data_IF_320251044631
#
_entry.id   IF_320251044631
#
_cell.length_a   1.000
_cell.length_b   1.000
_cell.length_c   1.000
_cell.angle_alpha   90.00
_cell.angle_beta   90.00
_cell.angle_gamma   90.00
#
_symmetry.space_group_name_H-M   'P 1'
#
loop_
_entity.id
_entity.type
_entity.pdbx_description
1 polymer ?
#
# COMPACT_ATOMS: atom_id res chain seq x y z
N UNK A 1 8.83 70.23 -31.13
CA UNK A 1 9.42 69.36 -32.10
C UNK A 1 10.48 68.59 -31.69
N UNK A 2 9.83 67.24 -32.04
CA UNK A 2 10.90 66.24 -32.27
C UNK A 2 11.52 65.63 -30.62
N UNK A 3 11.79 64.53 -30.57
CA UNK A 3 11.35 62.86 -30.32
C UNK A 3 10.98 62.40 -29.30
N UNK A 4 9.90 61.78 -29.32
CA UNK A 4 10.29 60.73 -27.66
C UNK A 4 11.14 59.30 -27.69
N UNK A 5 11.97 59.18 -27.11
CA UNK A 5 12.39 57.83 -27.31
C UNK A 5 12.01 56.92 -26.14
N UNK A 6 11.76 55.98 -26.53
CA UNK A 6 11.28 54.63 -25.61
C UNK A 6 12.76 53.94 -25.24
N UNK A 7 12.70 53.83 -24.37
CA UNK A 7 13.90 52.74 -23.30
C UNK A 7 13.13 51.99 -22.65
N UNK A 8 13.08 50.77 -23.36
CA UNK A 8 12.74 49.32 -22.64
C UNK A 8 13.81 48.87 -22.29
N UNK A 9 13.81 48.65 -21.24
CA UNK A 9 14.86 47.53 -20.84
C UNK A 9 14.01 46.21 -20.08
N UNK A 10 13.86 45.05 -20.34
CA UNK A 10 12.98 44.47 -19.66
C UNK A 10 13.82 43.35 -18.61
N UNK A 11 13.00 43.50 -17.44
CA UNK A 11 13.76 43.23 -16.13
C UNK A 11 13.17 41.55 -16.07
N UNK A 12 14.10 40.60 -17.01
CA UNK A 12 13.90 38.96 -16.61
C UNK A 12 13.82 38.72 -15.07
N UNK A 13 12.59 38.18 -14.45
CA UNK A 13 12.63 37.84 -13.05
C UNK A 13 12.74 36.18 -13.70
N UNK A 14 13.54 35.96 -13.74
CA UNK A 14 13.63 34.04 -13.87
C UNK A 14 13.16 33.52 -11.97
N UNK A 15 12.52 33.68 -12.08
CA UNK A 15 11.84 32.40 -10.61
C UNK A 15 11.63 31.27 -11.00
N UNK A 16 13.20 30.87 -10.93
CA UNK A 16 12.91 28.96 -10.83
C UNK A 16 12.39 28.55 -9.82
N UNK A 17 11.07 28.38 -10.14
CA UNK A 17 10.13 27.49 -9.06
C UNK A 17 11.35 26.07 -9.29
N UNK A 18 11.96 26.00 -7.97
CA UNK A 18 12.37 24.76 -7.38
C UNK A 18 11.41 23.28 -6.87
N UNK A 19 10.34 23.47 -7.59
CA UNK A 19 9.94 22.14 -7.97
C UNK A 19 10.54 20.76 -7.41
N UNK A 20 10.95 21.14 -5.99
CA UNK A 20 11.65 19.95 -5.37
C UNK A 20 10.63 18.55 -5.76
N UNK A 21 11.57 17.61 -5.99
CA UNK A 21 10.74 15.88 -6.30
C UNK A 21 9.92 16.23 -4.98
N UNK A 22 8.04 16.03 -5.41
CA UNK A 22 7.71 15.50 -4.47
C UNK A 22 8.09 14.08 -3.43
N UNK A 23 8.41 14.27 -2.48
CA UNK A 23 8.95 13.10 -1.68
C UNK A 23 8.02 12.20 -1.29
N UNK A 24 7.29 11.58 -2.23
CA UNK A 24 6.33 10.49 -1.92
C UNK A 24 6.40 9.79 -0.74
N UNK A 25 6.25 10.11 0.67
CA UNK A 25 6.53 9.33 1.96
C UNK A 25 6.67 7.73 1.75
N UNK A 26 7.67 7.43 1.95
CA UNK A 26 8.58 5.64 1.72
C UNK A 26 8.48 4.91 3.14
N UNK A 27 7.74 4.41 3.16
CA UNK A 27 7.58 3.40 4.48
C UNK A 27 8.34 2.15 4.13
N UNK A 28 9.67 2.05 5.04
CA UNK A 28 10.23 1.04 5.08
C UNK A 28 10.96 -0.10 6.14
N UNK A 29 11.11 -1.14 6.35
CA UNK A 29 11.53 -1.95 7.24
C UNK A 29 12.06 -3.24 7.27
N UNK A 30 11.84 -4.47 7.96
CA UNK A 30 12.25 -5.46 8.06
C UNK A 30 11.12 -6.47 7.64
N UNK A 31 10.97 -7.21 6.60
CA UNK A 31 10.03 -8.37 7.03
C UNK A 31 10.50 -9.68 7.99
N UNK A 32 9.05 -10.18 8.46
CA UNK A 32 9.65 -11.36 9.40
C UNK A 32 9.73 -12.45 8.63
N UNK A 33 10.82 -12.58 7.48
CA UNK A 33 11.05 -13.54 6.42
C UNK A 33 11.90 -13.86 5.56
N UNK A 34 12.18 -14.65 4.82
CA UNK A 34 13.41 -14.46 3.81
C UNK A 34 13.24 -13.27 2.77
N UNK A 35 11.94 -12.87 2.89
CA UNK A 35 11.88 -11.57 1.36
C UNK A 35 13.00 -10.01 1.86
N UNK A 36 13.37 -9.92 3.16
CA UNK A 36 14.00 -9.40 3.22
C UNK A 36 13.58 -8.10 3.83
N UNK A 37 14.14 -6.98 3.48
CA UNK A 37 13.89 -5.59 3.73
C UNK A 37 12.53 -5.59 3.25
N UNK A 38 11.60 -4.51 3.22
CA UNK A 38 10.58 -4.04 2.58
C UNK A 38 10.53 -2.42 2.29
N UNK A 39 9.63 -1.98 0.84
CA UNK A 39 9.82 -0.44 0.37
C UNK A 39 8.34 -0.53 0.08
N UNK A 40 7.25 0.49 1.16
CA UNK A 40 6.29 0.83 0.50
C UNK A 40 5.81 2.19 0.15
N UNK A 41 5.25 2.49 -1.40
CA UNK A 41 5.50 3.47 -2.08
C UNK A 41 3.36 3.70 -2.73
N UNK A 42 3.24 4.98 -2.55
CA UNK A 42 2.22 5.33 -2.42
C UNK A 42 1.88 5.14 -4.49
N UNK A 43 0.94 4.27 -4.93
CA UNK A 43 1.26 4.83 -6.57
C UNK A 43 -0.52 5.48 -6.44
N UNK A 44 -0.82 5.64 -8.45
CA UNK A 44 -1.88 5.38 -8.54
C UNK A 44 -3.19 5.32 -8.33
N UNK A 45 -4.33 5.49 -7.47
CA UNK A 45 -5.45 5.01 -7.31
C UNK A 45 -6.10 3.82 -8.48
N UNK A 46 -6.43 2.68 -7.63
CA UNK A 46 -6.78 1.65 -8.40
C UNK A 46 -8.53 0.98 -8.58
N UNK A 47 -9.06 0.81 -9.31
CA UNK A 47 -10.10 0.50 -9.31
C UNK A 47 -10.47 -0.93 -8.25
N UNK A 48 -11.37 -0.99 -7.47
CA UNK A 48 -11.71 -2.44 -6.80
C UNK A 48 -13.07 -2.21 -6.39
N UNK A 49 -14.06 -3.26 -6.62
CA UNK A 49 -15.49 -3.40 -5.88
C UNK A 49 -16.39 -2.26 -6.65
N UNK A 50 -15.83 -1.68 -7.50
CA UNK A 50 -16.59 -0.41 -8.33
C UNK A 50 -16.59 1.11 -7.87
N UNK A 51 -14.83 1.15 -7.03
CA UNK A 51 -14.99 2.30 -6.62
C UNK A 51 -13.22 2.40 -6.62
N UNK A 52 -12.79 4.02 -6.67
CA UNK A 52 -11.02 4.13 -6.68
C UNK A 52 -10.41 4.34 -5.56
N UNK A 53 -9.75 3.27 -5.42
CA UNK A 53 -9.21 3.19 -3.95
C UNK A 53 -7.93 3.48 -3.67
N UNK A 54 -7.86 4.54 -3.31
CA UNK A 54 -5.97 4.76 -2.69
C UNK A 54 -5.17 3.60 -2.81
N UNK A 55 -3.95 3.71 -3.15
CA UNK A 55 -3.26 2.05 -3.44
C UNK A 55 -1.59 2.04 -2.88
N UNK A 56 -1.28 1.15 -2.85
CA UNK A 56 0.15 1.17 -2.45
C UNK A 56 0.46 -0.23 -3.23
N UNK A 57 2.25 0.10 -3.77
CA UNK A 57 2.87 -0.57 -3.96
C UNK A 57 4.06 -0.79 -2.95
N UNK A 58 4.37 -2.28 -2.62
CA UNK A 58 5.02 -3.26 -1.59
C UNK A 58 5.76 -3.98 -2.37
N UNK A 59 7.27 -3.72 -2.37
CA UNK A 59 8.10 -4.53 -3.16
C UNK A 59 8.72 -4.28 -1.32
N UNK A 60 9.52 -6.17 -1.53
CA UNK A 60 10.23 -6.71 -1.09
C UNK A 60 11.73 -6.76 -1.98
N UNK A 61 13.15 -7.03 -0.94
CA UNK A 61 14.45 -6.87 -1.30
C UNK A 61 14.84 -8.06 -2.17
N UNK A 62 14.10 -9.32 -1.29
CA UNK A 62 14.24 -10.68 -2.33
C UNK A 62 13.38 -10.79 -3.22
N UNK A 63 12.38 -10.02 -3.62
CA UNK A 63 11.47 -10.65 -4.37
C UNK A 63 10.77 -9.73 -5.50
N UNK A 64 10.98 -10.31 -7.11
CA UNK A 64 10.38 -9.13 -7.95
C UNK A 64 9.09 -9.00 -8.15
N UNK A 65 8.10 -10.04 -7.49
CA UNK A 65 6.43 -9.66 -7.45
C UNK A 65 6.01 -8.84 -6.56
N UNK A 66 5.38 -7.66 -7.12
CA UNK A 66 5.21 -6.65 -6.37
C UNK A 66 3.67 -6.68 -5.36
N UNK A 67 3.53 -6.77 -4.71
CA UNK A 67 2.39 -6.63 -3.91
C UNK A 67 1.45 -5.32 -3.89
N UNK A 68 0.17 -5.37 -4.33
CA UNK A 68 -0.71 -3.89 -4.36
C UNK A 68 -1.81 -4.16 -2.78
N UNK A 69 -1.64 -2.97 -2.11
CA UNK A 69 -2.75 -2.88 -1.22
C UNK A 69 -3.27 -1.54 -1.54
N UNK A 70 -4.70 -1.71 -1.18
CA UNK A 70 -5.65 -0.98 -1.49
C UNK A 70 -6.27 -0.43 -0.01
N UNK A 71 -6.82 0.53 -0.06
CA UNK A 71 -7.27 1.37 1.30
C UNK A 71 -8.99 1.36 1.17
N UNK A 72 -9.51 0.97 1.73
CA UNK A 72 -11.20 0.60 2.05
C UNK A 72 -11.66 1.22 3.40
N UNK A 73 -11.77 2.94 2.82
CA UNK A 73 -11.81 3.83 3.83
C UNK A 73 -13.36 3.82 4.62
N UNK A 74 -13.34 3.46 6.28
CA UNK A 74 -14.86 3.33 6.70
C UNK A 74 -14.40 4.76 7.63
N UNK A 75 -15.42 5.24 8.55
CA UNK A 75 -15.76 6.25 9.50
C UNK A 75 -14.88 6.55 10.18
N UNK A 76 -14.14 5.31 10.81
CA UNK A 76 -13.60 5.46 11.78
C UNK A 76 -11.83 4.87 11.64
N UNK A 77 -11.30 4.44 10.34
CA UNK A 77 -10.33 3.31 10.52
C UNK A 77 -10.47 3.22 8.78
N UNK A 78 -9.09 2.51 8.54
CA UNK A 78 -8.95 1.90 6.98
C UNK A 78 -9.23 0.03 6.71
N UNK A 79 -10.05 -0.35 6.27
CA UNK A 79 -9.08 -1.55 6.15
C UNK A 79 -8.50 -1.55 4.84
N UNK A 80 -7.65 -2.56 4.65
CA UNK A 80 -6.47 -2.88 3.43
C UNK A 80 -6.94 -4.32 3.09
N UNK A 81 -6.83 -4.14 1.36
CA UNK A 81 -7.28 -5.36 0.62
C UNK A 81 -5.70 -5.35 0.25
N UNK A 82 -5.21 -6.42 0.72
CA UNK A 82 -3.70 -6.98 0.45
C UNK A 82 -3.85 -7.91 -0.94
N UNK A 83 -3.00 -8.00 -2.18
CA UNK A 83 -2.85 -8.85 -3.28
C UNK A 83 -1.39 -9.12 -4.06
N UNK A 84 -0.90 -10.40 -3.90
CA UNK A 84 -0.21 -10.47 -4.83
C UNK A 84 -0.58 -11.28 -5.87
N UNK A 85 0.03 -11.75 -7.10
CA UNK A 85 -0.46 -12.45 -8.44
C UNK A 85 -1.31 -13.31 -7.69
N UNK A 86 -1.11 -14.34 -6.76
CA UNK A 86 -2.27 -15.65 -6.44
C UNK A 86 -2.92 -15.30 -5.25
N UNK A 87 -2.31 -14.68 -4.06
CA UNK A 87 -3.12 -14.62 -2.81
C UNK A 87 -3.59 -13.00 -2.76
N UNK A 88 -4.63 -13.63 -1.81
CA UNK A 88 -5.09 -12.06 -1.72
C UNK A 88 -6.04 -12.72 -0.34
N UNK A 89 -5.96 -10.95 0.66
CA UNK A 89 -6.24 -11.34 2.06
C UNK A 89 -7.23 -10.07 2.47
N UNK A 90 -8.07 -9.52 3.26
CA UNK A 90 -8.00 -7.97 3.99
C UNK A 90 -7.51 -8.32 5.71
N UNK A 91 -6.66 -6.54 5.96
CA UNK A 91 -6.67 -6.32 6.94
C UNK A 91 -8.10 -5.52 7.68
N UNK A 92 -8.67 -6.04 8.58
CA UNK A 92 -9.59 -5.44 9.38
C UNK A 92 -9.76 -4.43 10.06
N UNK A 93 -9.81 -3.41 10.32
CA UNK A 93 -9.83 -2.32 11.54
C UNK A 93 -11.33 -2.82 12.23
N UNK A 94 -11.08 -2.37 13.27
CA UNK A 94 -12.60 -2.68 13.97
C UNK A 94 -12.15 -2.25 15.60
N UNK A 95 -12.93 -1.53 16.41
CA UNK A 95 -12.83 -1.46 17.87
C UNK A 95 -12.01 -2.59 18.63
N UNK A 96 -12.37 -3.88 18.50
CA UNK A 96 -11.15 -5.07 18.79
C UNK A 96 -10.18 -4.72 18.36
N UNK A 97 -9.28 -3.64 17.57
CA UNK A 97 -8.32 -3.91 16.98
C UNK A 97 -8.25 -4.10 15.22
N UNK A 98 -6.87 -4.88 15.01
CA UNK A 98 -6.50 -4.95 13.56
C UNK A 98 -5.71 -5.78 13.16
N UNK A 99 -6.56 -6.57 12.65
CA UNK A 99 -5.93 -8.06 11.79
C UNK A 99 -6.16 -8.77 10.31
N UNK A 100 -5.57 -9.93 10.28
CA UNK A 100 -5.91 -10.57 9.02
C UNK A 100 -7.21 -11.10 9.09
N UNK A 101 -7.94 -11.29 7.76
CA UNK A 101 -9.37 -11.93 7.12
C UNK A 101 -9.40 -12.25 6.10
N UNK A 102 -10.36 -13.30 5.43
CA UNK A 102 -10.25 -13.30 3.94
C UNK A 102 -10.96 -11.73 3.85
N UNK A 103 -10.85 -11.93 2.21
CA UNK A 103 -11.39 -11.02 1.26
C UNK A 103 -12.48 -10.74 1.09
N UNK A 104 -13.83 -9.95 1.29
CA UNK A 104 -14.73 -10.02 1.09
C UNK A 104 -15.42 -9.72 0.15
N UNK A 105 -16.65 -10.46 -0.72
CA UNK A 105 -17.20 -10.58 -1.97
C UNK A 105 -17.07 -9.48 -2.74
N UNK A 106 -17.56 -7.90 -1.77
CA UNK A 106 -17.13 -6.79 -2.87
C UNK A 106 -15.84 -6.80 -3.46
N UNK A 107 -14.52 -7.07 -2.76
CA UNK A 107 -13.22 -7.06 -3.54
C UNK A 107 -12.66 -8.37 -3.81
N UNK A 108 -13.57 -9.18 -3.94
CA UNK A 108 -12.57 -10.56 -4.07
C UNK A 108 -12.37 -10.26 -5.73
N UNK A 109 -10.97 -11.01 -5.65
CA UNK A 109 -10.32 -11.12 -7.29
C UNK A 109 -10.62 -12.86 -7.47
N UNK A 110 -10.05 -13.00 -6.60
CA UNK A 110 -9.48 -14.98 -6.85
C UNK A 110 -10.79 -15.49 -6.17
N UNK A 111 -11.02 -16.85 -7.38
CA UNK A 111 -12.05 -17.93 -6.56
C UNK A 111 -11.54 -18.49 -4.84
N UNK A 112 -12.57 -18.85 -3.83
CA UNK A 112 -12.05 -18.82 -2.48
C UNK A 112 -11.09 -20.23 -2.35
N UNK A 113 -11.56 -21.55 -3.61
CA UNK A 113 -10.68 -22.64 -3.73
C UNK A 113 -9.39 -22.23 -4.07
N UNK A 114 -9.25 -21.32 -5.24
CA UNK A 114 -7.44 -21.03 -5.71
C UNK A 114 -6.79 -20.14 -4.56
N UNK A 115 -7.51 -19.07 -3.99
CA UNK A 115 -6.81 -18.40 -2.46
C UNK A 115 -6.47 -19.58 -1.79
N UNK A 116 -7.49 -20.39 -1.31
CA UNK A 116 -7.03 -21.10 0.04
C UNK A 116 -5.87 -22.26 -0.53
N UNK A 117 -5.34 -22.45 -1.91
CA UNK A 117 -4.00 -23.41 -2.40
C UNK A 117 -2.93 -22.41 -2.12
N UNK A 118 -3.28 -21.20 -2.14
CA UNK A 118 -1.76 -20.44 -1.79
C UNK A 118 -1.63 -19.82 -0.19
N UNK A 119 -3.26 -19.63 0.38
CA UNK A 119 -3.03 -19.05 1.57
C UNK A 119 -2.76 -19.93 2.77
N UNK A 120 -1.78 -19.54 3.70
CA UNK A 120 -1.90 -20.25 5.15
C UNK A 120 -2.22 -19.89 6.10
N UNK A 121 -3.63 -20.67 6.24
CA UNK A 121 -4.70 -20.80 7.07
C UNK A 121 -4.53 -20.25 8.83
N UNK A 122 -3.24 -21.02 8.84
CA UNK A 122 -2.68 -21.39 10.91
C UNK A 122 -2.31 -19.87 10.77
N UNK A 123 -1.77 -19.74 9.40
CA UNK A 123 -1.05 -18.01 9.84
C UNK A 123 -1.95 -17.00 10.17
N UNK A 124 -3.40 -17.23 9.34
CA UNK A 124 -4.47 -16.37 8.82
C UNK A 124 -5.21 -16.37 9.95
N UNK A 125 -5.03 -17.41 10.93
CA UNK A 125 -5.73 -17.19 12.08
C UNK A 125 -4.70 -16.57 13.05
N UNK A 126 -3.92 -16.66 13.23
CA UNK A 126 -3.11 -16.69 13.99
C UNK A 126 -2.57 -14.31 13.97
N UNK A 127 -3.10 -14.18 13.03
CA UNK A 127 -2.63 -13.11 12.64
C UNK A 127 -4.13 -12.15 12.66
N UNK A 128 -5.36 -12.90 12.96
CA UNK A 128 -6.66 -12.56 12.91
C UNK A 128 -6.51 -10.71 14.17
N UNK A 129 -5.62 -10.98 14.79
CA UNK A 129 -5.06 -9.84 15.99
C UNK A 129 -4.24 -9.32 15.88
N UNK A 130 -3.48 -8.85 15.23
CA UNK A 130 -2.28 -8.07 15.18
C UNK A 130 -1.59 -6.99 16.39
N UNK A 131 -3.08 -6.10 16.35
CA UNK A 131 -2.88 -4.81 17.61
C UNK A 131 -4.35 -4.96 17.79
N UNK A 132 -4.09 -4.34 19.30
CA UNK A 132 -6.05 -3.97 20.52
C UNK A 132 -6.06 -2.45 19.82
N UNK A 133 -4.95 -1.52 19.52
CA UNK A 133 -5.34 -0.52 19.44
C UNK A 133 -5.17 0.30 17.90
N UNK A 134 -6.15 1.29 17.61
CA UNK A 134 -6.09 1.95 16.56
C UNK A 134 -4.70 2.74 15.71
N UNK A 135 -4.92 2.01 14.90
CA UNK A 135 -3.29 2.28 13.84
C UNK A 135 -3.67 3.14 12.84
N UNK A 136 -2.43 4.14 13.07
CA UNK A 136 -2.29 4.76 12.24
C UNK A 136 -2.01 4.51 10.46
N UNK A 137 -2.21 4.73 9.19
CA UNK A 137 -2.09 4.60 8.06
C UNK A 137 -0.84 3.78 7.61
N UNK A 138 0.30 4.48 8.39
CA UNK A 138 2.22 3.88 8.30
C UNK A 138 2.17 3.27 9.39
N UNK A 139 1.47 2.57 10.96
CA UNK A 139 1.83 1.92 11.45
C UNK A 139 0.78 0.45 10.96
N UNK A 140 -0.26 0.64 10.46
CA UNK A 140 -1.43 -0.45 9.64
C UNK A 140 -0.53 -0.94 8.25
N UNK A 141 0.20 0.08 7.26
CA UNK A 141 1.00 -0.30 6.72
C UNK A 141 2.46 -1.20 7.02
N UNK A 142 2.80 -1.14 8.25
CA UNK A 142 4.24 -1.40 8.38
C UNK A 142 3.77 -2.99 8.84
N UNK A 143 2.90 -3.13 9.49
CA UNK A 143 2.57 -4.35 9.99
C UNK A 143 2.25 -5.23 8.86
N UNK A 144 1.08 -4.51 8.05
CA UNK A 144 0.97 -5.79 7.13
C UNK A 144 2.08 -6.28 6.26
N UNK A 145 3.50 -5.54 5.86
CA UNK A 145 4.41 -5.32 4.95
C UNK A 145 5.34 -6.55 6.03
N UNK A 146 4.87 -6.56 7.11
CA UNK A 146 6.29 -7.65 7.99
C UNK A 146 5.38 -8.79 8.43
N UNK A 147 4.41 -8.93 8.08
CA UNK A 147 3.43 -10.37 8.40
C UNK A 147 2.71 -10.99 7.19
N UNK A 148 2.43 -10.19 6.39
CA UNK A 148 1.43 -10.92 5.01
C UNK A 148 2.82 -11.97 4.52
N UNK A 149 4.06 -11.92 4.39
CA UNK A 149 4.60 -13.15 4.00
C UNK A 149 4.13 -14.43 4.64
N UNK A 150 4.49 -14.23 5.86
CA UNK A 150 3.78 -15.22 6.64
C UNK A 150 2.08 -16.26 5.97
N UNK A 151 1.44 -15.68 5.29
CA UNK A 151 0.26 -15.73 4.97
C UNK A 151 0.21 -16.83 3.98
N UNK A 152 1.18 -16.57 3.02
CA UNK A 152 1.40 -17.79 1.78
C UNK A 152 1.97 -19.02 2.68
N UNK A 153 1.34 -20.09 2.05
CA UNK A 153 1.62 -21.37 2.50
C UNK A 153 3.39 -21.80 2.07
N UNK A 154 3.65 -20.94 1.03
CA UNK A 154 5.43 -20.77 0.81
C UNK A 154 5.49 -19.82 0.44
N UNK A 155 6.84 -19.05 0.64
CA UNK A 155 7.14 -17.71 0.62
C UNK A 155 7.70 -17.71 -1.19
N UNK A 156 7.92 -18.71 -1.57
CA UNK A 156 7.99 -18.98 -3.07
C UNK A 156 6.51 -18.22 -4.28
N UNK A 157 5.76 -18.21 -3.68
CA UNK A 157 4.39 -17.78 -4.06
C UNK A 157 4.16 -16.03 -3.96
N UNK A 158 5.48 -15.59 -3.51
CA UNK A 158 5.45 -14.28 -3.53
C UNK A 158 7.04 -13.51 -3.81
N UNK A 159 7.95 -14.32 -3.89
CA UNK A 159 8.80 -13.96 -5.26
C UNK A 159 8.56 -14.22 -6.37
#
# INVERSE_FOLDING_TARGET
MKKLSIATTMLFIVSILFVGPLSAKTIQGQSNSTLGTYQIKQIAPVKAGGEELQAYQLSYENSENPIIILVDKTSKCSNYIVRSKNLEVRYVCNKRGFGAKLVNAKFQRFDPTVNGYYLNEKALEGQGKLSTNQLSEEEALGLIAAYFPALAKDVKFLM
#
